data_IF_048261490895
#
_entry.id   IF_048261490895
#
_cell.length_a   1.000
_cell.length_b   1.000
_cell.length_c   1.000
_cell.angle_alpha   90.00
_cell.angle_beta   90.00
_cell.angle_gamma   90.00
#
_symmetry.space_group_name_H-M   'P 1'
#
loop_
_entity.id
_entity.type
_entity.pdbx_description
1 polymer ?
#
# COMPACT_ATOMS: atom_id res chain seq x y z
N UNK A 1 -48.75 4.21 -33.79
CA UNK A 1 -48.10 5.16 -32.88
C UNK A 1 -47.69 4.32 -31.72
N UNK A 2 -46.37 3.83 -31.78
CA UNK A 2 -45.91 3.29 -30.04
C UNK A 2 -44.67 4.24 -29.66
N UNK A 3 -44.59 4.82 -28.39
CA UNK A 3 -44.07 5.42 -28.15
C UNK A 3 -42.81 4.28 -27.58
N UNK A 4 -41.96 4.98 -27.37
CA UNK A 4 -40.74 3.94 -26.89
C UNK A 4 -39.88 4.94 -25.28
N UNK A 5 -39.99 4.20 -24.64
CA UNK A 5 -39.49 4.51 -23.11
C UNK A 5 -38.18 5.31 -23.10
N UNK A 6 -38.11 6.40 -23.06
CA UNK A 6 -36.87 7.64 -22.62
C UNK A 6 -35.76 7.14 -21.61
N UNK A 7 -34.82 6.68 -22.28
CA UNK A 7 -33.71 5.83 -20.76
C UNK A 7 -33.16 7.06 -19.90
N UNK A 8 -33.69 7.09 -18.68
CA UNK A 8 -33.11 8.07 -18.40
C UNK A 8 -31.58 7.71 -18.05
N UNK A 9 -30.46 8.99 -18.51
CA UNK A 9 -29.46 8.67 -18.35
C UNK A 9 -28.79 8.71 -16.81
N UNK A 10 -28.62 8.24 -16.18
CA UNK A 10 -27.49 8.23 -14.99
C UNK A 10 -26.40 9.19 -15.27
N UNK A 11 -26.95 10.43 -14.82
CA UNK A 11 -25.76 11.45 -14.88
C UNK A 11 -24.86 10.78 -13.76
N UNK A 12 -23.07 10.29 -14.39
CA UNK A 12 -22.35 10.12 -13.42
C UNK A 12 -21.89 11.42 -12.94
N UNK A 13 -22.28 11.47 -11.55
CA UNK A 13 -21.19 12.67 -10.61
C UNK A 13 -19.73 12.58 -10.81
N UNK A 14 -19.56 13.46 -11.62
CA UNK A 14 -17.97 13.59 -11.34
C UNK A 14 -17.62 13.71 -9.92
N UNK A 15 -16.67 12.84 -9.51
CA UNK A 15 -16.54 13.15 -7.87
C UNK A 15 -15.58 14.69 -7.93
N UNK A 16 -16.31 15.46 -6.73
CA UNK A 16 -16.19 16.79 -5.82
C UNK A 16 -14.36 16.55 -5.89
N UNK A 17 -13.84 17.48 -6.32
CA UNK A 17 -12.04 18.17 -6.26
C UNK A 17 -11.53 17.78 -4.27
N UNK A 18 -13.29 18.12 -3.73
CA UNK A 18 -13.22 18.11 -2.19
C UNK A 18 -12.99 16.18 -1.30
N UNK A 19 -13.36 16.06 -2.37
CA UNK A 19 -13.48 14.29 -1.53
C UNK A 19 -11.59 13.49 -1.53
N UNK A 20 -11.13 13.50 -0.22
CA UNK A 20 -9.80 13.49 0.12
C UNK A 20 -9.55 12.20 -0.91
N UNK A 21 -8.84 11.93 -1.51
CA UNK A 21 -8.01 10.79 -2.04
C UNK A 21 -7.63 9.80 -1.18
N UNK A 22 -6.80 9.96 -0.39
CA UNK A 22 -6.39 9.63 0.89
C UNK A 22 -7.23 9.06 1.85
N UNK A 23 -7.26 7.66 2.72
CA UNK A 23 -8.06 7.47 4.05
C UNK A 23 -6.92 6.64 4.78
N UNK A 24 -7.38 6.69 6.08
CA UNK A 24 -7.04 6.15 7.01
C UNK A 24 -7.91 5.65 8.17
N UNK A 25 -8.53 4.67 8.29
CA UNK A 25 -9.79 4.00 8.95
C UNK A 25 -9.27 2.50 9.31
N UNK A 26 -10.10 2.48 10.48
CA UNK A 26 -10.57 0.79 11.03
C UNK A 26 -11.48 0.68 10.20
N UNK A 27 -12.38 1.11 9.42
CA UNK A 27 -13.85 0.56 9.17
C UNK A 27 -13.43 -0.05 7.95
N UNK A 28 -13.79 -1.51 7.51
CA UNK A 28 -13.84 -2.00 6.27
C UNK A 28 -13.78 -1.06 5.10
N UNK A 29 -12.63 -1.75 4.08
CA UNK A 29 -12.71 -1.01 3.08
C UNK A 29 -13.42 -1.09 1.79
N UNK A 30 -13.73 0.07 0.95
CA UNK A 30 -14.43 -0.67 -0.53
C UNK A 30 -13.44 -0.68 -1.36
N UNK A 31 -13.59 -1.21 -2.49
CA UNK A 31 -12.69 -1.26 -3.85
C UNK A 31 -13.78 -0.31 -4.77
N UNK A 32 -15.41 -0.60 -4.72
CA UNK A 32 -16.32 0.63 -5.77
C UNK A 32 -15.88 2.45 -4.87
N UNK A 33 -15.38 2.73 -3.93
CA UNK A 33 -15.21 3.88 -3.02
C UNK A 33 -13.89 4.45 -3.76
N UNK A 34 -12.53 3.25 -3.72
CA UNK A 34 -11.21 3.64 -4.60
C UNK A 34 -11.86 3.99 -6.12
N UNK A 35 -12.44 3.41 -6.34
CA UNK A 35 -12.82 3.52 -7.92
C UNK A 35 -13.88 4.58 -7.86
N UNK A 36 -14.59 5.04 -7.41
CA UNK A 36 -15.22 6.14 -7.03
C UNK A 36 -14.57 7.31 -7.31
N UNK A 37 -13.78 7.41 -6.58
CA UNK A 37 -12.47 8.80 -6.52
C UNK A 37 -11.74 8.51 -7.72
N UNK A 38 -11.63 7.52 -8.52
CA UNK A 38 -10.79 7.90 -9.67
C UNK A 38 -11.27 8.18 -10.74
N UNK A 39 -12.83 7.53 -11.03
CA UNK A 39 -13.51 8.12 -12.20
C UNK A 39 -13.81 8.86 -12.39
N UNK A 40 -13.34 9.52 -13.67
CA UNK A 40 -13.31 10.65 -14.68
C UNK A 40 -13.80 10.52 -16.06
N UNK A 41 -14.34 11.53 -16.72
CA UNK A 41 -14.14 11.52 -18.06
C UNK A 41 -12.66 11.58 -19.03
N UNK A 42 -12.64 10.71 -19.94
CA UNK A 42 -11.42 10.96 -20.44
C UNK A 42 -10.57 9.61 -19.76
N UNK A 43 -11.10 9.33 -19.15
CA UNK A 43 -10.47 7.90 -18.26
C UNK A 43 -10.81 6.82 -19.23
N UNK A 44 -9.90 6.17 -19.87
CA UNK A 44 -9.97 4.75 -20.64
C UNK A 44 -9.46 3.53 -19.99
N UNK A 45 -8.54 4.07 -18.89
CA UNK A 45 -8.20 2.75 -17.82
C UNK A 45 -8.52 3.15 -16.77
N UNK A 46 -8.80 1.66 -15.65
CA UNK A 46 -8.89 1.57 -13.96
C UNK A 46 -7.95 0.82 -14.22
N UNK A 47 -7.13 0.70 -12.73
CA UNK A 47 -6.36 -0.02 -12.43
C UNK A 47 -6.35 0.02 -10.89
N UNK A 48 -6.56 -1.37 -10.28
CA UNK A 48 -6.90 -1.29 -8.45
C UNK A 48 -6.07 -2.62 -8.05
N UNK A 49 -5.25 -2.46 -7.16
CA UNK A 49 -4.46 -3.12 -6.40
C UNK A 49 -5.15 -3.18 -4.67
N UNK A 50 -5.44 -4.65 -4.52
CA UNK A 50 -6.31 -4.69 -3.01
C UNK A 50 -5.29 -5.85 -1.98
N UNK A 51 -4.57 -4.72 -1.58
CA UNK A 51 -3.78 -5.87 -0.07
C UNK A 51 -4.74 -6.58 0.73
N UNK A 52 -5.10 -8.02 0.89
CA UNK A 52 -5.20 -8.83 1.85
C UNK A 52 -4.40 -9.61 2.65
N UNK A 53 -4.84 -9.93 4.03
CA UNK A 53 -4.42 -10.44 4.92
C UNK A 53 -4.11 -11.60 4.66
N UNK A 54 -3.15 -12.66 4.73
CA UNK A 54 -2.57 -13.25 3.97
C UNK A 54 -2.82 -14.46 5.51
N UNK A 55 -3.05 -16.16 5.48
CA UNK A 55 -2.75 -16.91 6.13
C UNK A 55 -1.08 -17.25 6.96
N UNK A 56 -0.21 -16.98 5.70
CA UNK A 56 0.96 -17.25 6.00
C UNK A 56 2.14 -15.74 6.04
N UNK A 57 2.82 -15.81 6.42
CA UNK A 57 4.10 -14.80 5.88
C UNK A 57 5.24 -15.56 6.58
N UNK A 58 6.39 -15.22 6.13
CA UNK A 58 7.65 -15.90 6.15
C UNK A 58 8.33 -17.49 6.90
N UNK A 59 6.89 -18.17 6.20
CA UNK A 59 7.04 -19.41 6.80
C UNK A 59 5.98 -19.66 7.83
N UNK A 60 5.69 -18.60 8.85
CA UNK A 60 5.02 -18.93 10.06
C UNK A 60 3.41 -18.41 9.25
N UNK A 61 2.50 -19.47 10.30
CA UNK A 61 1.02 -19.26 10.37
C UNK A 61 0.61 -18.01 10.81
N UNK A 62 -0.02 -16.89 10.15
CA UNK A 62 -0.87 -16.05 10.82
C UNK A 62 -2.26 -16.29 10.36
N UNK A 63 -3.06 -15.87 11.73
CA UNK A 63 -4.40 -15.80 12.24
C UNK A 63 -4.82 -14.31 11.69
N UNK A 64 -4.33 -13.36 12.23
CA UNK A 64 -4.71 -11.92 12.09
C UNK A 64 -3.63 -11.15 12.40
N UNK A 65 -4.25 -10.25 11.94
CA UNK A 65 -2.93 -9.07 11.90
C UNK A 65 -3.54 -7.65 12.66
N UNK A 66 -2.26 -6.88 12.93
CA UNK A 66 -2.92 -5.57 13.80
C UNK A 66 -2.15 -4.62 13.12
N UNK A 67 -2.77 -2.92 12.44
CA UNK A 67 -2.07 -2.58 12.11
C UNK A 67 -2.49 -1.09 13.01
N UNK A 68 -1.10 -0.09 13.19
CA UNK A 68 -0.78 0.81 14.12
C UNK A 68 -0.63 2.14 13.10
N UNK A 69 -1.24 3.57 13.04
CA UNK A 69 -1.04 4.39 12.25
C UNK A 69 -1.06 5.52 13.59
N UNK A 70 -0.06 6.54 13.69
CA UNK A 70 -0.43 7.64 13.28
C UNK A 70 -1.51 8.62 12.22
N UNK A 71 -2.52 8.39 12.31
CA UNK A 71 -3.67 8.35 11.45
C UNK A 71 -2.99 9.88 10.46
N UNK A 72 -3.39 10.95 10.50
CA UNK A 72 -2.98 12.22 10.49
C UNK A 72 -2.16 12.50 9.73
N UNK A 73 -0.70 11.84 10.29
CA UNK A 73 0.69 11.49 9.46
C UNK A 73 0.94 11.33 8.25
N UNK A 74 0.00 9.79 8.34
CA UNK A 74 -0.31 8.88 7.37
C UNK A 74 -1.10 9.26 6.66
N UNK A 75 -2.18 9.66 6.19
CA UNK A 75 -2.21 10.09 5.57
C UNK A 75 -2.07 11.52 4.72
N UNK A 76 -1.54 12.10 5.16
CA UNK A 76 -0.73 13.31 4.90
C UNK A 76 0.31 12.82 3.71
N UNK A 77 0.64 11.82 4.21
CA UNK A 77 1.82 11.17 3.84
C UNK A 77 1.34 10.31 2.48
N UNK A 78 0.39 10.02 2.13
CA UNK A 78 -0.49 9.32 1.67
C UNK A 78 -0.88 10.37 0.18
N UNK A 79 -0.97 11.26 0.83
CA UNK A 79 -1.65 12.33 -0.27
C UNK A 79 -0.37 12.91 -0.76
N UNK A 80 0.73 13.34 -0.58
CA UNK A 80 1.88 13.95 -0.87
C UNK A 80 2.47 12.92 -2.06
N UNK A 81 2.23 11.08 -1.75
CA UNK A 81 2.47 10.51 -2.48
C UNK A 81 1.81 10.38 -3.59
N UNK A 82 0.30 10.49 -3.62
CA UNK A 82 -0.40 10.98 -4.57
C UNK A 82 -0.18 11.88 -5.32
N UNK A 83 -0.11 13.38 -4.98
CA UNK A 83 0.77 13.87 -5.76
C UNK A 83 1.67 14.18 -6.45
N UNK A 84 2.86 13.44 -5.93
CA UNK A 84 3.76 13.09 -6.71
C UNK A 84 3.87 12.60 -7.70
N UNK A 85 2.79 11.34 -7.71
CA UNK A 85 2.67 10.63 -8.83
C UNK A 85 1.91 11.19 -9.75
N UNK A 86 0.51 11.89 -9.76
CA UNK A 86 -0.10 12.79 -10.90
C UNK A 86 0.93 13.58 -11.25
N UNK A 87 1.66 14.16 -10.55
CA UNK A 87 2.99 15.31 -11.17
C UNK A 87 3.35 14.31 -12.09
N UNK A 88 4.08 13.23 -11.94
CA UNK A 88 4.80 12.79 -12.63
C UNK A 88 4.82 11.85 -14.01
N UNK A 89 3.24 11.91 -13.75
CA UNK A 89 1.93 11.04 -14.52
C UNK A 89 0.92 11.61 -15.40
N UNK A 90 1.41 12.76 -16.37
CA UNK A 90 0.20 13.81 -16.35
C UNK A 90 -0.95 12.84 -16.89
N UNK A 91 -2.38 13.17 -16.56
CA UNK A 91 -3.10 12.30 -17.15
C UNK A 91 -3.65 11.92 -15.97
N UNK A 92 -3.06 11.05 -15.31
CA UNK A 92 -3.60 10.11 -14.25
C UNK A 92 -4.16 10.57 -12.90
N UNK A 93 -5.12 9.97 -12.45
CA UNK A 93 -5.52 10.36 -10.96
C UNK A 93 -5.84 8.56 -10.29
N UNK A 94 -5.35 8.96 -8.75
CA UNK A 94 -5.03 7.97 -7.80
C UNK A 94 -5.79 8.13 -6.89
N UNK A 95 -6.08 7.27 -6.05
CA UNK A 95 -6.65 6.96 -4.75
C UNK A 95 -6.06 5.85 -3.77
N UNK A 96 -5.90 6.02 -2.79
CA UNK A 96 -5.59 4.85 -1.43
C UNK A 96 -6.27 5.08 -0.26
N UNK A 97 -6.70 3.97 0.07
CA UNK A 97 -7.12 4.07 1.58
C UNK A 97 -6.34 2.65 2.23
N UNK A 98 -6.36 2.75 3.68
CA UNK A 98 -5.29 2.56 4.43
C UNK A 98 -6.53 1.93 5.66
N UNK A 99 -6.48 0.45 6.26
CA UNK A 99 -7.77 0.26 7.07
C UNK A 99 -6.42 -0.04 8.80
N UNK A 100 -6.65 0.30 9.34
CA UNK A 100 -6.01 0.22 11.14
C UNK A 100 -6.56 -0.73 11.57
N UNK A 101 -6.25 -1.18 13.21
CA UNK A 101 -6.68 -1.80 13.86
C UNK A 101 -6.54 -3.40 13.29
N UNK A 102 -7.41 -4.30 14.07
CA UNK A 102 -7.37 -5.89 13.82
C UNK A 102 -8.34 -5.86 12.63
N UNK A 103 -7.58 -7.30 11.63
CA UNK A 103 -7.75 -7.81 10.42
C UNK A 103 -7.71 -9.13 10.84
N UNK A 104 -8.59 -9.86 10.24
CA UNK A 104 -8.43 -11.29 9.96
C UNK A 104 -7.86 -11.51 8.68
N UNK A 105 -7.98 -13.06 8.73
CA UNK A 105 -7.38 -13.32 7.37
C UNK A 105 -8.00 -12.89 6.15
N UNK A 106 -8.25 -12.65 5.02
CA UNK A 106 -8.95 -12.54 3.91
C UNK A 106 -9.23 -10.92 4.11
N UNK A 107 -8.90 -10.47 5.11
CA UNK A 107 -9.87 -8.69 4.79
C UNK A 107 -8.90 -7.88 4.49
N UNK A 108 -9.14 -6.85 3.64
CA UNK A 108 -8.82 -6.11 2.94
C UNK A 108 -8.03 -4.81 4.11
N UNK A 109 -6.57 -4.80 3.60
CA UNK A 109 -5.63 -3.84 4.62
C UNK A 109 -5.27 -2.64 3.81
N UNK A 110 -5.51 -2.47 2.80
CA UNK A 110 -5.22 -1.47 1.17
C UNK A 110 -5.47 -1.53 0.14
N UNK A 111 -6.39 -0.52 -0.29
CA UNK A 111 -6.62 -0.36 -1.45
C UNK A 111 -6.29 0.46 -2.31
N UNK A 112 -5.75 0.27 -3.18
CA UNK A 112 -5.12 1.89 -4.07
C UNK A 112 -5.34 1.52 -5.68
N UNK A 113 -6.49 2.76 -5.58
CA UNK A 113 -6.78 2.94 -7.68
C UNK A 113 -5.91 3.57 -8.24
N UNK A 114 -5.81 3.57 -9.51
CA UNK A 114 -5.49 4.65 -10.47
C UNK A 114 -6.79 4.48 -12.11
N UNK A 115 -6.67 5.72 -12.24
CA UNK A 115 -7.27 5.87 -13.81
C UNK A 115 -6.01 6.79 -14.75
N UNK A 116 -5.90 6.08 -16.01
CA UNK A 116 -5.78 6.83 -16.39
C UNK A 116 -6.05 6.82 -18.40
N UNK A 117 -5.85 7.79 -19.31
CA UNK A 117 -6.57 7.59 -20.75
C UNK A 117 -6.03 6.61 -21.36
N UNK A 118 -4.94 5.53 -21.08
CA UNK A 118 -4.40 4.24 -21.36
C UNK A 118 -3.89 3.47 -20.26
N UNK A 119 -4.36 2.06 -20.26
CA UNK A 119 -4.44 1.11 -19.39
C UNK A 119 -2.73 1.12 -19.28
N UNK A 120 -1.84 1.46 -19.47
CA UNK A 120 -0.62 1.14 -18.79
C UNK A 120 0.49 2.21 -17.97
N UNK A 121 -0.60 3.48 -18.14
CA UNK A 121 -0.38 4.51 -17.10
C UNK A 121 -0.83 4.20 -15.98
N UNK A 122 -2.26 3.26 -16.10
CA UNK A 122 -3.32 3.05 -14.95
C UNK A 122 -2.27 2.16 -14.47
N UNK A 123 -2.01 1.20 -14.62
CA UNK A 123 -1.18 0.33 -14.14
C UNK A 123 0.39 0.61 -13.70
N UNK A 124 0.67 1.26 -13.93
CA UNK A 124 2.41 1.93 -13.75
C UNK A 124 1.86 3.12 -12.33
N UNK A 125 0.91 3.80 -12.52
CA UNK A 125 0.60 4.60 -11.29
C UNK A 125 -0.10 3.92 -10.00
N UNK A 126 -0.56 2.86 -10.09
CA UNK A 126 -1.51 2.17 -8.88
C UNK A 126 -0.22 1.27 -8.68
N UNK A 127 0.80 0.42 -8.99
CA UNK A 127 2.17 -0.02 -8.97
C UNK A 127 2.65 0.82 -8.01
N UNK A 128 3.10 2.10 -8.80
CA UNK A 128 3.93 3.11 -8.06
C UNK A 128 2.87 3.78 -6.53
N UNK A 129 1.88 3.71 -6.59
CA UNK A 129 1.19 3.92 -5.68
C UNK A 129 1.20 3.28 -4.20
N UNK A 130 1.59 1.86 -4.24
CA UNK A 130 1.49 0.91 -3.49
C UNK A 130 3.16 0.46 -2.94
N UNK A 131 3.81 0.63 -4.02
CA UNK A 131 5.13 0.38 -3.75
C UNK A 131 5.17 1.56 -2.81
N UNK A 132 5.47 3.00 -3.00
CA UNK A 132 5.87 4.35 -2.29
C UNK A 132 4.79 4.14 -0.62
N UNK A 133 3.34 3.93 -0.84
CA UNK A 133 2.87 4.36 0.17
C UNK A 133 3.43 3.10 1.54
N UNK A 134 3.95 1.53 0.90
CA UNK A 134 4.74 0.65 1.66
C UNK A 134 6.54 1.11 2.51
N UNK A 135 6.80 1.93 1.63
CA UNK A 135 8.01 2.46 1.23
C UNK A 135 8.41 3.68 2.85
N UNK A 136 7.13 4.57 2.51
CA UNK A 136 6.99 5.87 3.09
C UNK A 136 6.56 6.27 4.26
N UNK A 137 5.13 5.29 4.37
CA UNK A 137 3.87 5.82 4.93
C UNK A 137 4.14 5.26 6.48
N UNK A 138 4.23 5.81 7.34
CA UNK A 138 4.70 5.38 8.91
C UNK A 138 3.15 4.47 9.09
N UNK A 139 2.98 3.02 8.96
CA UNK A 139 2.07 1.83 9.30
C UNK A 139 3.09 0.53 9.67
N UNK A 140 2.26 0.81 10.97
CA UNK A 140 3.23 -0.55 11.64
C UNK A 140 2.15 -1.81 11.89
N UNK A 141 3.09 -3.20 11.43
CA UNK A 141 2.32 -4.34 11.47
C UNK A 141 3.05 -5.36 12.40
N UNK A 142 1.65 -5.65 13.14
CA UNK A 142 1.90 -6.84 14.05
C UNK A 142 0.69 -7.91 13.55
N UNK A 143 1.81 -9.29 13.26
CA UNK A 143 1.30 -10.77 12.71
C UNK A 143 1.16 -11.11 14.57
N UNK A 144 -0.30 -12.14 14.18
CA UNK A 144 -0.48 -12.90 15.44
C UNK A 144 -1.09 -14.20 14.77
N UNK A 145 -0.35 -15.35 15.55
CA UNK A 145 -0.14 -16.17 14.66
C UNK A 145 -0.23 -17.42 16.18
N UNK A 146 -0.13 -18.67 16.36
CA UNK A 146 0.09 -19.60 17.33
C UNK A 146 0.87 -19.96 17.56
N UNK A 147 1.82 -19.07 17.66
CA UNK A 147 3.65 -19.37 17.74
C UNK A 147 3.63 -17.76 19.01
N UNK A 148 2.12 -16.83 19.13
CA UNK A 148 2.29 -15.17 19.20
C UNK A 148 2.55 -14.47 18.29
N UNK A 149 2.75 -13.12 19.03
CA UNK A 149 2.41 -12.11 18.45
C UNK A 149 4.12 -11.42 18.12
N UNK A 150 4.38 -11.35 16.79
CA UNK A 150 5.36 -10.56 16.43
C UNK A 150 5.18 -8.85 15.80
N UNK A 151 5.63 -8.34 15.96
CA UNK A 151 6.27 -6.66 14.87
C UNK A 151 7.00 -7.15 13.86
N UNK A 152 6.15 -6.99 12.51
CA UNK A 152 7.04 -7.34 11.23
C UNK A 152 7.52 -5.34 11.29
N UNK A 153 8.97 -5.42 11.16
CA UNK A 153 9.13 -3.81 10.63
C UNK A 153 9.69 -4.06 9.43
N UNK A 154 9.34 -2.30 9.70
CA UNK A 154 9.75 -1.60 8.38
C UNK A 154 10.85 -2.45 7.06
N UNK A 155 11.79 -2.96 7.71
CA UNK A 155 12.71 -3.64 6.87
C UNK A 155 12.54 -5.09 6.01
N UNK A 156 10.71 -5.33 6.16
CA UNK A 156 10.60 -6.46 5.34
C UNK A 156 9.38 -5.66 4.20
N UNK A 157 9.45 -4.82 4.25
CA UNK A 157 8.77 -3.88 3.46
C UNK A 157 9.45 -3.90 1.95
N UNK A 158 11.11 -4.35 2.60
CA UNK A 158 12.22 -3.95 1.09
C UNK A 158 12.46 -5.40 0.69
N UNK A 159 11.67 -6.53 1.07
CA UNK A 159 11.58 -7.17 0.37
C UNK A 159 11.83 -8.01 -1.65
N UNK A 160 12.36 -6.82 -2.32
CA UNK A 160 12.53 -7.25 -3.52
C UNK A 160 14.04 -8.40 -3.68
N UNK A 161 14.00 -9.14 -4.86
CA UNK A 161 15.09 -10.24 -4.94
C UNK A 161 16.26 -10.00 -4.90
N UNK A 162 17.01 -9.94 -4.16
CA UNK A 162 18.68 -9.65 -4.18
C UNK A 162 19.02 -8.49 -3.47
N UNK A 163 19.44 -8.85 -1.96
CA UNK A 163 20.41 -8.87 -1.33
C UNK A 163 20.60 -9.71 -0.41
N UNK A 164 21.30 -10.54 -0.66
CA UNK A 164 22.37 -11.33 0.21
C UNK A 164 23.38 -10.61 0.84
N UNK A 165 23.28 -10.62 2.39
CA UNK A 165 23.90 -10.16 3.29
C UNK A 165 25.12 -11.24 3.84
N UNK A 166 26.44 -10.71 3.20
CA UNK A 166 27.77 -11.23 3.65
C UNK A 166 27.42 -10.97 4.72
N UNK A 167 27.54 -11.92 5.64
CA UNK A 167 28.08 -11.85 6.89
C UNK A 167 29.77 -12.23 7.01
N UNK A 168 30.36 -11.40 6.34
CA UNK A 168 32.11 -11.62 6.91
C UNK A 168 31.88 -11.15 7.82
N UNK A 169 32.49 -12.45 8.82
CA UNK A 169 33.08 -12.46 10.59
C UNK A 169 34.86 -11.18 10.41
N UNK A 170 34.09 -11.31 11.44
CA UNK A 170 35.77 -9.94 12.02
C UNK A 170 36.03 -11.32 13.12
N UNK A 171 37.02 -12.05 12.82
CA UNK A 171 37.42 -12.50 13.57
C UNK A 171 38.66 -11.89 14.56
N UNK A 172 38.54 -11.74 15.44
CA UNK A 172 39.78 -10.60 16.28
C UNK A 172 40.86 -11.63 16.81
N UNK A 173 41.93 -11.90 15.47
CA UNK A 173 43.53 -12.54 15.72
C UNK A 173 44.20 -11.60 17.11
N UNK A 174 44.00 -12.14 18.38
CA UNK A 174 44.56 -11.41 19.49
C UNK A 174 46.04 -12.34 19.04
N UNK A 175 46.96 -11.40 18.41
CA UNK A 175 48.36 -12.41 18.59
C UNK A 175 49.23 -11.80 19.73
N UNK A 176 49.58 -12.51 20.56
CA UNK A 176 50.80 -12.94 21.17
C UNK A 176 51.71 -12.23 21.27
N UNK A 177 52.35 -11.13 22.01
CA UNK A 177 53.34 -10.75 22.05
C UNK A 177 54.24 -10.94 23.35
N UNK A 178 55.39 -11.88 23.14
CA UNK A 178 55.89 -12.46 24.07
C UNK A 178 57.11 -11.40 24.46
N UNK A 179 57.72 -11.26 25.61
CA UNK A 179 58.74 -9.96 26.03
C UNK A 179 59.87 -11.16 25.68
N UNK A 180 60.86 -9.96 24.77
CA UNK A 180 62.12 -10.25 24.86
C UNK A 180 63.06 -9.44 26.03
N UNK A 181 63.83 -10.38 27.08
CA UNK A 181 64.84 -9.74 28.26
C UNK A 181 66.09 -10.42 27.87
N UNK A 182 67.39 -9.62 27.64
CA UNK A 182 67.90 -8.48 28.17
C UNK A 182 68.99 -8.23 27.09
#
# INVERSE_FOLDING_TARGET
MTSAPERAGARGTTPDDDDPRTDVREAPLSVDEALARVRRPGAGGLAVFVGVVRDESAGRAVTRLEYSAYASMARREMERVAVEIEAELPGVRVAAMHRTGSLEVGEAAVVCAASAPHRGEAFEACRALIDRIKSRVPIWKREIGPDGAAWVGWEDARCGPGHEHDAAGHEHDAARREPRDP
#
